data_IF_931546574810
#
_entry.id   IF_931546574810
#
_cell.length_a   1.000
_cell.length_b   1.000
_cell.length_c   1.000
_cell.angle_alpha   90.00
_cell.angle_beta   90.00
_cell.angle_gamma   90.00
#
_symmetry.space_group_name_H-M   'P 1'
#
loop_
_entity.id
_entity.type
_entity.pdbx_description
1 polymer ?
#
# COMPACT_ATOMS: atom_id res chain seq x y z
N UNK A 1 -0.30 8.87 -14.65
CA UNK A 1 -0.98 9.04 -15.88
C UNK A 1 0.06 8.17 -17.05
N UNK A 2 -1.29 7.15 -17.65
CA UNK A 2 -0.32 6.12 -18.33
C UNK A 2 0.48 6.80 -19.36
N UNK A 3 0.14 7.66 -19.99
CA UNK A 3 0.93 9.03 -21.10
C UNK A 3 2.40 9.44 -20.58
N UNK A 4 2.28 9.45 -18.92
CA UNK A 4 3.68 9.77 -18.24
C UNK A 4 5.06 9.45 -18.86
N UNK A 5 5.70 9.67 -18.83
CA UNK A 5 6.84 9.27 -19.14
C UNK A 5 7.42 8.13 -17.99
N UNK A 6 7.04 8.27 -16.90
CA UNK A 6 7.50 7.13 -16.00
C UNK A 6 6.88 5.87 -16.07
N UNK A 7 5.52 5.97 -17.23
CA UNK A 7 5.14 5.01 -17.31
C UNK A 7 6.24 3.49 -18.18
N UNK A 8 7.19 4.23 -18.46
CA UNK A 8 8.14 3.14 -19.75
C UNK A 8 9.14 2.55 -18.50
N UNK A 9 9.34 2.73 -17.29
CA UNK A 9 9.69 2.31 -16.42
C UNK A 9 8.79 0.81 -15.75
N UNK A 10 9.40 -0.27 -15.71
CA UNK A 10 8.32 -1.21 -15.05
C UNK A 10 8.48 -1.24 -13.47
N UNK A 11 9.91 -0.64 -13.01
CA UNK A 11 9.99 -0.17 -11.38
C UNK A 11 10.79 1.14 -11.10
N UNK A 12 9.53 1.69 -10.65
CA UNK A 12 10.04 2.71 -9.91
C UNK A 12 11.30 3.16 -8.43
N UNK A 13 12.32 3.71 -8.91
CA UNK A 13 13.45 3.82 -7.95
C UNK A 13 12.77 4.48 -6.88
N UNK A 14 13.82 4.69 -5.68
CA UNK A 14 13.25 6.03 -4.32
C UNK A 14 14.33 7.01 -5.35
N UNK A 15 14.80 6.95 -6.04
CA UNK A 15 15.54 8.06 -6.47
C UNK A 15 14.75 8.78 -7.81
N UNK A 16 13.87 7.87 -8.36
CA UNK A 16 13.21 8.51 -9.43
C UNK A 16 12.08 9.40 -8.59
N UNK A 17 11.21 8.77 -7.77
CA UNK A 17 10.11 9.22 -6.59
C UNK A 17 10.87 10.81 -6.26
N UNK A 18 11.91 10.56 -5.51
CA UNK A 18 12.18 12.10 -5.09
C UNK A 18 12.27 13.16 -5.87
N UNK A 19 12.50 12.45 -7.17
CA UNK A 19 12.29 14.04 -8.15
C UNK A 19 11.01 14.30 -8.70
N UNK A 20 9.78 14.09 -7.79
CA UNK A 20 8.16 14.07 -8.59
C UNK A 20 7.66 14.60 -7.19
N UNK A 21 6.25 14.61 -7.16
CA UNK A 21 5.30 15.46 -6.18
C UNK A 21 4.99 14.10 -6.31
N UNK A 22 4.68 13.79 -5.06
CA UNK A 22 3.97 12.20 -4.25
C UNK A 22 2.46 12.77 -3.56
N UNK A 23 1.55 12.30 -4.04
CA UNK A 23 0.37 11.71 -3.61
C UNK A 23 0.38 10.73 -3.03
N UNK A 24 -0.40 10.90 -1.62
CA UNK A 24 -0.45 9.53 -0.72
C UNK A 24 -1.51 10.60 0.83
N UNK A 25 -1.79 8.88 1.09
CA UNK A 25 -2.58 9.16 2.34
C UNK A 25 -2.13 9.82 3.52
N UNK A 26 -3.01 10.87 3.98
CA UNK A 26 -1.89 12.18 5.20
C UNK A 26 -2.07 11.34 6.50
N UNK A 27 -2.62 10.03 7.00
CA UNK A 27 -2.15 9.49 7.96
C UNK A 27 -1.01 9.03 8.25
N UNK A 28 -0.59 9.76 9.92
CA UNK A 28 0.71 9.77 9.87
C UNK A 28 1.02 8.15 10.48
N UNK A 29 -0.06 7.92 11.41
CA UNK A 29 0.16 6.54 11.79
C UNK A 29 -0.14 5.70 11.67
N UNK A 30 -0.47 5.15 10.50
CA UNK A 30 -0.61 4.28 9.61
C UNK A 30 0.85 3.82 8.20
N UNK A 31 0.49 4.57 7.25
CA UNK A 31 1.46 4.89 5.57
C UNK A 31 2.35 5.75 5.78
N UNK A 32 2.68 6.68 5.94
CA UNK A 32 2.96 7.93 5.97
C UNK A 32 4.30 7.82 6.45
N UNK A 33 4.65 7.33 7.79
CA UNK A 33 5.81 7.49 8.62
C UNK A 33 6.35 6.39 8.14
N UNK A 34 5.99 5.33 7.22
CA UNK A 34 6.51 4.06 6.90
C UNK A 34 7.21 4.82 5.01
N UNK A 35 6.36 5.54 4.39
CA UNK A 35 7.03 6.02 3.34
C UNK A 35 8.07 6.90 3.73
N UNK A 36 7.91 7.98 4.86
CA UNK A 36 8.98 8.90 5.12
C UNK A 36 10.22 8.19 5.65
N UNK A 37 10.38 6.86 6.31
CA UNK A 37 11.65 6.39 6.68
C UNK A 37 12.13 5.40 5.26
N UNK A 38 10.98 5.01 4.52
CA UNK A 38 11.58 4.70 2.98
C UNK A 38 12.58 5.40 2.49
N UNK A 39 12.42 6.30 2.34
CA UNK A 39 13.19 7.44 1.80
C UNK A 39 14.42 7.82 1.94
N UNK A 40 14.13 8.59 3.90
CA UNK A 40 15.56 7.77 4.51
C UNK A 40 16.71 6.78 4.60
N UNK A 41 15.73 5.89 4.81
CA UNK A 41 17.00 4.69 4.61
C UNK A 41 16.97 4.78 3.33
N UNK A 42 16.81 5.24 2.25
CA UNK A 42 17.02 5.26 0.52
C UNK A 42 18.45 6.50 0.60
N UNK A 43 18.44 7.38 1.71
CA UNK A 43 19.70 8.13 1.84
C UNK A 43 18.67 9.43 1.56
N UNK A 44 17.93 10.02 1.80
CA UNK A 44 17.32 11.12 1.84
C UNK A 44 15.93 11.46 1.90
N UNK A 45 15.58 12.66 2.57
CA UNK A 45 14.08 13.27 2.49
C UNK A 45 12.76 13.15 1.59
N UNK A 46 12.02 12.73 1.97
CA UNK A 46 11.02 12.79 1.17
C UNK A 46 10.66 13.78 0.38
N UNK A 47 10.19 13.72 -1.09
CA UNK A 47 10.21 14.63 -1.89
C UNK A 47 8.78 15.50 -1.49
N UNK A 48 8.52 16.70 -2.27
CA UNK A 48 7.04 17.33 -2.15
C UNK A 48 5.66 16.30 -2.20
N UNK A 49 5.00 16.14 -1.04
CA UNK A 49 3.85 15.90 -0.90
C UNK A 49 2.70 16.46 -0.93
N UNK A 50 1.83 15.64 -1.69
CA UNK A 50 -0.03 16.16 -2.03
C UNK A 50 -0.58 15.34 -0.59
N UNK A 51 -1.45 15.60 0.00
CA UNK A 51 -2.10 14.25 1.09
C UNK A 51 -3.33 14.36 0.49
N UNK A 52 -4.19 13.45 0.98
CA UNK A 52 -5.36 13.17 0.61
C UNK A 52 -5.90 11.91 1.78
N UNK A 53 -7.37 11.69 1.82
CA UNK A 53 -7.74 11.10 2.76
C UNK A 53 -8.03 9.49 2.03
N UNK A 54 -7.81 9.08 0.91
CA UNK A 54 -8.17 8.07 -0.12
C UNK A 54 -6.99 7.90 -0.93
N UNK A 55 -6.69 6.17 -1.03
CA UNK A 55 -6.41 5.73 -1.96
C UNK A 55 -6.77 6.53 -3.62
N UNK A 56 -8.05 6.33 -3.66
CA UNK A 56 -8.88 6.32 -4.26
C UNK A 56 -8.57 8.03 -5.30
N UNK A 57 -8.80 8.75 -4.36
CA UNK A 57 -8.39 10.26 -4.74
C UNK A 57 -7.03 10.67 -4.76
N UNK A 58 -6.08 9.61 -4.70
CA UNK A 58 -4.74 10.07 -4.75
C UNK A 58 -4.59 9.39 -6.11
N UNK A 59 -4.82 8.66 -5.98
CA UNK A 59 -4.60 7.82 -7.96
C UNK A 59 -6.16 8.57 -8.91
N UNK A 60 -6.75 9.28 -8.40
CA UNK A 60 -7.20 10.48 -9.48
C UNK A 60 -6.87 11.60 -9.49
N UNK A 61 -5.77 11.92 -8.66
CA UNK A 61 -5.26 13.26 -8.84
C UNK A 61 -3.97 12.88 -9.33
N UNK A 62 -3.15 11.85 -9.34
CA UNK A 62 -2.17 11.14 -10.18
C UNK A 62 -2.59 10.74 -11.84
N UNK A 63 -3.89 10.66 -11.68
CA UNK A 63 -4.57 10.47 -13.46
C UNK A 63 -4.53 11.59 -14.10
N UNK A 64 -4.55 12.74 -13.48
CA UNK A 64 -4.57 14.27 -14.19
C UNK A 64 -3.62 15.30 -13.78
N UNK A 65 -2.00 14.19 -13.69
CA UNK A 65 -0.92 14.28 -13.85
C UNK A 65 -0.35 15.19 -12.70
N UNK A 66 -0.97 15.47 -11.16
CA UNK A 66 -0.77 16.22 -10.18
C UNK A 66 0.78 15.53 -9.39
N UNK A 67 1.00 14.44 -9.49
CA UNK A 67 1.85 13.33 -9.52
C UNK A 67 2.09 12.40 -9.40
N UNK A 68 2.74 11.39 -8.69
CA UNK A 68 2.39 10.00 -8.28
C UNK A 68 1.87 9.57 -7.41
N UNK A 69 0.82 8.83 -7.36
CA UNK A 69 0.19 8.35 -6.67
C UNK A 69 1.00 6.83 -5.75
N UNK A 70 1.37 6.85 -4.48
CA UNK A 70 1.80 5.67 -3.68
C UNK A 70 1.24 5.54 -2.97
N UNK A 71 0.12 4.44 -2.53
CA UNK A 71 -0.64 3.96 -2.38
C UNK A 71 -1.22 1.93 -1.82
N UNK A 72 -1.73 1.86 -1.12
CA UNK A 72 -1.71 0.42 -0.57
C UNK A 72 -2.34 -0.60 -2.36
N UNK A 73 -1.20 -1.68 -2.06
CA UNK A 73 -1.38 -2.34 -2.96
C UNK A 73 -3.18 -2.82 -3.10
N UNK A 74 -3.74 -3.25 -2.48
CA UNK A 74 -5.17 -3.64 -2.62
C UNK A 74 -5.63 -2.58 -3.67
N UNK A 75 -5.83 -1.12 -3.27
CA UNK A 75 -6.41 -0.48 -3.70
C UNK A 75 -5.99 -0.25 -5.15
N UNK A 76 -4.43 -0.52 -5.74
CA UNK A 76 -3.75 0.17 -6.74
C UNK A 76 -3.92 -1.15 -7.55
N UNK A 77 -4.07 -2.49 -7.31
CA UNK A 77 -4.43 -3.65 -7.98
C UNK A 77 -5.65 -3.80 -8.40
N UNK A 78 -6.45 -3.99 -6.90
CA UNK A 78 -8.00 -4.34 -7.31
C UNK A 78 -8.84 -3.28 -7.68
N UNK A 79 -8.72 -2.33 -7.54
CA UNK A 79 -9.40 -0.79 -8.52
C UNK A 79 -9.22 -0.50 -9.66
N UNK A 80 -8.93 -1.11 -10.86
CA UNK A 80 -8.90 -0.53 -12.24
C UNK A 80 -9.13 0.80 -12.69
N UNK A 81 -8.50 1.92 -12.48
CA UNK A 81 -8.34 3.37 -13.46
C UNK A 81 -7.84 3.72 -14.46
N UNK A 82 -9.36 3.99 -15.25
CA UNK A 82 -8.38 4.16 -16.86
C UNK A 82 -8.02 5.41 -16.61
N UNK A 83 -6.88 5.24 -17.60
CA UNK A 83 -5.72 6.59 -17.83
C UNK A 83 -4.47 6.54 -16.72
N UNK A 84 -4.66 5.54 -15.51
CA UNK A 84 -3.61 5.61 -14.49
C UNK A 84 -2.74 3.90 -15.28
N UNK A 85 -1.65 3.87 -15.06
CA UNK A 85 -1.05 2.86 -14.92
C UNK A 85 0.04 2.96 -13.10
N UNK A 86 -0.10 0.97 -13.11
CA UNK A 86 0.85 1.16 -11.26
C UNK A 86 1.59 0.55 -12.20
N UNK A 87 2.80 0.81 -11.11
CA UNK A 87 3.83 0.45 -10.55
C UNK A 87 4.31 0.03 -9.89
N UNK A 88 5.15 -1.26 -9.13
CA UNK A 88 5.57 -1.42 -8.18
C UNK A 88 6.71 -0.65 -8.00
N UNK A 89 7.39 -0.18 -6.42
CA UNK A 89 8.81 0.47 -6.33
C UNK A 89 10.06 -0.46 -5.96
N UNK A 90 10.83 0.15 -6.26
CA UNK A 90 12.21 -0.62 -6.03
C UNK A 90 12.20 -0.99 -4.49
N UNK A 91 11.93 -0.48 -3.33
CA UNK A 91 11.74 -1.00 -2.13
C UNK A 91 10.28 -1.26 -1.42
N UNK A 92 10.39 -2.32 -0.38
CA UNK A 92 9.68 -2.85 0.25
C UNK A 92 9.25 -1.66 1.24
N UNK A 93 7.65 -1.68 0.99
CA UNK A 93 7.43 -0.92 2.10
C UNK A 93 6.19 -1.58 2.66
N UNK A 94 5.93 -2.42 4.01
CA UNK A 94 4.59 -3.14 4.52
C UNK A 94 3.66 -2.43 4.29
N UNK A 95 2.26 -3.20 4.15
CA UNK A 95 1.13 -2.51 4.30
C UNK A 95 0.73 -3.75 4.65
N UNK A 96 -0.10 -3.86 6.37
CA UNK A 96 -0.82 -4.61 7.06
C UNK A 96 -2.02 -4.51 7.15
N UNK A 97 -2.63 -5.77 6.70
CA UNK A 97 -4.21 -5.44 7.02
C UNK A 97 -4.66 -6.58 7.25
N UNK A 98 -5.87 -7.05 8.15
CA UNK A 98 -6.47 -8.18 8.09
C UNK A 98 -7.78 -8.50 8.31
N UNK A 99 -8.29 -9.35 8.80
CA UNK A 99 -9.58 -9.82 9.58
C UNK A 99 -9.27 -10.12 10.82
N UNK A 100 -11.14 -9.23 11.30
CA UNK A 100 -10.88 -9.52 12.71
C UNK A 100 -12.37 -9.81 13.41
N UNK A 101 -11.96 -11.00 14.23
CA UNK A 101 -12.74 -11.37 14.55
C UNK A 101 -13.50 -10.90 16.10
N UNK A 102 -14.75 -11.51 16.74
CA UNK A 102 -14.73 -11.60 17.87
C UNK A 102 -13.97 -12.24 19.16
N UNK A 103 -13.02 -12.17 19.71
CA UNK A 103 -11.81 -12.95 20.52
C UNK A 103 -12.52 -14.28 21.03
N UNK A 104 -13.64 -14.10 22.11
CA UNK A 104 -14.47 -14.96 22.99
C UNK A 104 -15.55 -15.69 22.66
N UNK A 105 -15.63 -15.39 21.08
CA UNK A 105 -16.30 -16.82 20.29
C UNK A 105 -15.95 -17.22 18.98
N UNK A 106 -15.87 -18.68 18.65
CA UNK A 106 -15.11 -19.38 17.92
C UNK A 106 -16.18 -18.56 16.53
N UNK A 107 -15.52 -18.99 15.74
CA UNK A 107 -15.83 -18.71 14.62
C UNK A 107 -16.85 -19.56 13.68
N UNK A 108 -18.28 -19.39 13.42
CA UNK A 108 -19.28 -19.56 12.84
C UNK A 108 -18.78 -20.74 11.56
N UNK A 109 -19.65 -22.02 11.38
CA UNK A 109 -18.33 -22.91 9.56
C UNK A 109 -18.58 -21.50 8.84
N UNK A 110 -19.41 -20.85 8.26
CA UNK A 110 -19.74 -19.88 7.61
C UNK A 110 -18.75 -19.05 7.69
N UNK A 111 -18.53 -18.41 8.88
CA UNK A 111 -17.50 -17.16 9.05
C UNK A 111 -16.15 -17.77 8.75
N UNK A 112 -15.95 -19.34 9.28
CA UNK A 112 -14.45 -19.75 8.53
C UNK A 112 -14.37 -20.03 6.85
N UNK A 113 -15.21 -20.69 6.21
CA UNK A 113 -15.30 -20.70 4.99
C UNK A 113 -15.23 -19.04 4.51
N UNK A 114 -15.58 -17.98 4.63
CA UNK A 114 -15.44 -16.59 4.37
C UNK A 114 -14.09 -16.08 4.76
N UNK A 115 -13.72 -16.60 5.43
CA UNK A 115 -12.01 -16.18 5.59
C UNK A 115 -11.17 -16.73 5.05
N UNK A 116 -11.40 -18.12 4.92
CA UNK A 116 -10.70 -19.21 3.50
C UNK A 116 -10.67 -18.76 2.52
N UNK A 117 -11.75 -17.85 2.25
CA UNK A 117 -11.77 -17.30 0.59
C UNK A 117 -12.21 -16.13 0.23
N UNK A 118 -11.56 -15.32 1.38
CA UNK A 118 -10.84 -14.07 1.63
C UNK A 118 -9.28 -14.71 1.12
N UNK A 119 -8.73 -14.99 1.95
CA UNK A 119 -7.58 -15.27 2.09
C UNK A 119 -6.85 -15.92 0.48
N UNK A 120 -7.83 -16.99 -0.33
CA UNK A 120 -7.87 -17.40 -1.24
C UNK A 120 -7.52 -16.11 -3.20
N UNK A 121 -8.51 -15.09 -2.29
CA UNK A 121 -9.06 -13.93 -3.32
C UNK A 121 -7.65 -13.15 -2.90
N UNK A 122 -7.03 -12.84 -1.98
CA UNK A 122 -6.33 -11.92 -1.62
C UNK A 122 -4.81 -12.93 -2.36
N UNK A 123 -4.39 -13.72 -2.15
CA UNK A 123 -3.82 -14.39 -2.62
C UNK A 123 -3.10 -14.43 -4.30
N UNK A 124 -4.55 -14.47 -5.05
CA UNK A 124 -4.55 -14.01 -6.35
C UNK A 124 -4.78 -13.21 -6.54
N UNK A 125 -4.74 -12.06 -6.03
CA UNK A 125 -4.88 -10.21 -6.51
C UNK A 125 -3.82 -9.71 -5.98
N UNK A 126 -2.47 -10.31 -5.24
CA UNK A 126 -1.43 -10.00 -4.61
C UNK A 126 -0.63 -11.46 -4.22
N UNK A 127 0.28 -11.89 -5.68
CA UNK A 127 0.80 -13.35 -4.82
C UNK A 127 2.24 -12.83 -4.39
N UNK A 128 2.27 -11.84 -3.73
CA UNK A 128 3.55 -11.48 -3.25
C UNK A 128 3.13 -11.31 -1.68
N UNK A 129 1.88 -11.38 -1.30
CA UNK A 129 1.46 -11.03 0.08
C UNK A 129 1.43 -12.07 1.21
N UNK A 130 1.92 -11.83 2.25
CA UNK A 130 2.54 -12.56 2.97
C UNK A 130 1.07 -13.00 4.38
N UNK A 131 1.02 -14.08 4.39
CA UNK A 131 -0.33 -14.17 5.79
C UNK A 131 0.15 -14.86 7.23
N UNK A 132 -0.35 -13.88 8.19
CA UNK A 132 0.41 -14.26 9.36
C UNK A 132 -0.77 -15.37 9.98
N UNK A 133 -0.23 -16.13 11.02
CA UNK A 133 -1.50 -16.41 12.11
C UNK A 133 -1.93 -15.26 12.78
N UNK A 134 -3.06 -15.28 13.26
CA UNK A 134 -3.49 -14.22 14.45
C UNK A 134 -2.90 -13.76 15.62
N UNK A 135 -2.04 -14.85 16.14
CA UNK A 135 -1.31 -14.89 17.03
C UNK A 135 0.21 -14.19 16.79
N UNK A 136 0.39 -13.84 15.72
CA UNK A 136 1.63 -12.70 15.30
C UNK A 136 0.88 -11.61 15.06
N UNK A 137 -0.32 -10.82 15.32
CA UNK A 137 -0.52 -9.72 15.27
C UNK A 137 0.23 -8.67 16.32
N UNK A 138 0.32 -8.97 17.55
CA UNK A 138 0.67 -8.01 18.43
C UNK A 138 2.67 -7.92 18.22
N UNK A 139 3.10 -8.98 17.60
CA UNK A 139 4.66 -8.95 17.05
C UNK A 139 4.72 -7.75 15.65
N UNK A 140 3.93 -8.29 14.99
CA UNK A 140 3.84 -7.50 13.58
C UNK A 140 3.45 -5.99 14.15
N UNK A 141 2.25 -5.55 15.04
CA UNK A 141 2.71 -4.11 15.29
C UNK A 141 3.60 -3.62 15.95
N UNK A 142 4.06 -4.52 16.75
CA UNK A 142 5.40 -3.98 17.36
C UNK A 142 6.30 -3.83 16.73
N UNK A 143 6.96 -4.59 15.45
CA UNK A 143 7.72 -3.84 14.30
C UNK A 143 7.27 -3.03 13.58
N UNK A 144 5.79 -2.29 13.84
CA UNK A 144 5.46 -1.41 13.10
C UNK A 144 6.01 0.05 14.03
N UNK A 145 5.82 -0.12 14.95
CA UNK A 145 6.15 0.95 16.09
C UNK A 145 7.83 1.00 16.65
N UNK A 146 8.35 -0.13 16.30
CA UNK A 146 9.75 -0.12 17.31
C UNK A 146 11.12 0.17 16.56
N UNK A 147 10.97 1.16 15.21
CA UNK A 147 11.78 2.22 14.70
C UNK A 147 11.10 3.35 14.69
#
# INVERSE_FOLDING_TARGET
>A
PADSPLAAHDVLSMELLRQQTLITMANPYRFRRRIDKAFHDAGGEPPRMLDTNTSLIAMQMARVGLGIALVDPFTAIGVPLQGVVVRPIACSIPFFFGLISAFASPLSDVASALVEEIAVCAKILLPEMIMHEASAHDALLQSIYAE
#
